data_IF_259708996194
#
_entry.id   IF_259708996194
#
_cell.length_a   1.000
_cell.length_b   1.000
_cell.length_c   1.000
_cell.angle_alpha   90.00
_cell.angle_beta   90.00
_cell.angle_gamma   90.00
#
_symmetry.space_group_name_H-M   'P 1'
#
loop_
_entity.id
_entity.type
_entity.pdbx_description
1 polymer ?
#
# COMPACT_ATOMS: atom_id res chain seq x y z
N UNK A 1 -14.77 -5.03 13.29
CA UNK A 1 -14.49 -4.11 13.94
C UNK A 1 -14.20 -2.76 13.32
N UNK A 2 -14.44 -1.88 13.63
CA UNK A 2 -14.64 -0.43 13.41
C UNK A 2 -13.07 0.60 13.54
N UNK A 3 -12.09 1.16 11.97
CA UNK A 3 -11.01 1.63 12.39
C UNK A 3 -10.46 2.26 13.18
N UNK A 4 -9.58 2.49 14.23
CA UNK A 4 -9.12 3.26 15.09
C UNK A 4 -8.47 4.44 14.42
N UNK A 5 -7.96 4.29 13.40
CA UNK A 5 -7.13 4.97 12.62
C UNK A 5 -8.51 5.63 11.50
N UNK A 6 -9.31 6.50 12.15
CA UNK A 6 -10.18 7.04 11.12
C UNK A 6 -10.65 8.40 11.41
N UNK A 7 -11.36 9.19 10.20
CA UNK A 7 -11.43 10.55 10.48
C UNK A 7 -12.74 10.37 10.07
N UNK A 8 -14.32 10.74 10.84
CA UNK A 8 -15.54 10.82 10.60
C UNK A 8 -15.85 9.20 10.17
N UNK A 9 -15.42 8.12 10.74
CA UNK A 9 -16.20 6.85 10.08
C UNK A 9 -14.87 6.39 9.08
N UNK A 10 -14.42 7.06 8.10
CA UNK A 10 -13.37 6.55 7.08
C UNK A 10 -12.16 6.68 7.65
N UNK A 11 -11.54 5.14 7.33
CA UNK A 11 -10.67 4.62 7.57
C UNK A 11 -9.28 5.01 7.15
N UNK A 12 -7.83 5.96 7.47
CA UNK A 12 -7.19 6.92 6.90
C UNK A 12 -6.46 6.05 6.01
N UNK A 13 -5.87 4.15 6.66
CA UNK A 13 -4.95 3.37 5.81
C UNK A 13 -5.61 3.59 3.93
N UNK A 14 -6.70 3.26 4.18
CA UNK A 14 -7.01 2.67 3.01
C UNK A 14 -7.10 4.00 1.61
N UNK A 15 -7.13 5.53 2.34
CA UNK A 15 -7.07 6.98 1.82
C UNK A 15 -5.72 7.43 1.28
N UNK A 16 -4.64 6.91 2.31
CA UNK A 16 -3.29 6.82 1.60
C UNK A 16 -2.82 5.89 1.00
N UNK A 17 -2.93 4.52 0.86
CA UNK A 17 -2.61 3.83 0.13
C UNK A 17 -2.39 3.38 -1.40
N UNK A 18 -3.35 4.21 -2.09
CA UNK A 18 -3.74 4.46 -3.43
C UNK A 18 -2.43 5.53 -4.12
N UNK A 19 -1.68 6.38 -3.01
CA UNK A 19 -0.47 6.64 -3.21
C UNK A 19 0.73 6.43 -3.50
N UNK A 20 1.05 5.25 -2.37
CA UNK A 20 2.61 4.60 -2.89
C UNK A 20 2.27 3.75 -4.06
N UNK A 21 1.12 3.17 -4.12
CA UNK A 21 0.84 1.75 -5.03
C UNK A 21 0.78 2.86 -7.02
N UNK A 22 0.26 3.91 -6.63
CA UNK A 22 0.31 4.48 -8.19
C UNK A 22 2.13 5.10 -8.16
N UNK A 23 2.26 5.88 -7.26
CA UNK A 23 3.91 6.51 -7.82
C UNK A 23 4.68 5.05 -7.82
N UNK A 24 4.65 4.08 -7.28
CA UNK A 24 5.56 2.92 -7.80
C UNK A 24 5.34 2.38 -8.95
N UNK A 25 3.87 2.16 -9.37
CA UNK A 25 3.79 1.89 -10.24
C UNK A 25 3.96 2.84 -11.83
N UNK A 26 3.96 3.94 -11.72
CA UNK A 26 4.40 5.10 -12.30
C UNK A 26 5.67 5.55 -12.60
N UNK A 27 6.71 5.16 -11.21
CA UNK A 27 8.38 4.71 -11.63
C UNK A 27 7.94 3.80 -12.30
N UNK A 28 7.98 2.81 -12.35
CA UNK A 28 8.07 1.62 -13.36
C UNK A 28 7.79 1.96 -15.06
N UNK A 29 6.66 2.44 -14.92
CA UNK A 29 6.33 2.82 -16.41
C UNK A 29 7.47 3.91 -16.59
N UNK A 30 8.16 4.68 -16.11
CA UNK A 30 9.08 5.76 -16.17
C UNK A 30 10.56 5.15 -16.80
N UNK A 31 10.56 4.03 -15.88
CA UNK A 31 11.32 2.95 -16.26
C UNK A 31 11.46 2.72 -17.64
N UNK A 32 10.41 1.98 -17.99
CA UNK A 32 9.87 1.17 -19.52
C UNK A 32 10.39 2.46 -20.58
N UNK A 33 9.66 3.61 -20.11
CA UNK A 33 9.98 4.51 -21.28
C UNK A 33 11.78 5.40 -21.18
N UNK A 34 12.41 5.34 -20.23
CA UNK A 34 13.59 5.77 -20.36
C UNK A 34 14.39 4.45 -20.82
N UNK A 35 13.96 3.20 -20.46
CA UNK A 35 14.59 2.19 -21.32
C UNK A 35 14.42 2.39 -22.90
N UNK A 36 13.43 2.79 -23.47
CA UNK A 36 12.86 2.69 -24.89
C UNK A 36 13.66 3.71 -25.15
N UNK A 37 13.77 5.55 -25.08
CA UNK A 37 14.26 5.99 -25.90
C UNK A 37 15.88 7.11 -25.02
N UNK A 38 15.74 6.20 -24.07
CA UNK A 38 17.08 7.01 -23.27
C UNK A 38 16.68 9.02 -22.81
N UNK A 39 16.04 9.03 -22.74
CA UNK A 39 15.29 10.20 -22.63
C UNK A 39 15.63 10.53 -20.89
N UNK A 40 16.81 11.44 -20.51
CA UNK A 40 17.03 11.43 -18.94
C UNK A 40 15.54 11.81 -18.04
N UNK A 41 14.94 12.64 -18.51
CA UNK A 41 13.46 12.95 -18.25
C UNK A 41 13.04 11.78 -17.46
N UNK A 42 12.53 10.94 -17.79
CA UNK A 42 11.68 9.99 -17.73
C UNK A 42 12.81 8.84 -16.17
N UNK A 43 13.91 9.03 -16.52
CA UNK A 43 14.80 8.37 -15.47
C UNK A 43 14.98 9.57 -14.08
N UNK A 44 14.89 10.81 -14.31
CA UNK A 44 14.40 11.61 -12.88
C UNK A 44 13.05 11.76 -12.54
N UNK A 45 11.76 11.50 -13.35
CA UNK A 45 10.53 11.25 -12.73
C UNK A 45 10.43 9.87 -12.33
N UNK A 46 10.92 8.65 -12.67
CA UNK A 46 10.76 7.57 -12.44
C UNK A 46 11.81 7.79 -10.38
N UNK A 47 12.68 7.78 -10.49
CA UNK A 47 13.53 8.61 -9.15
C UNK A 47 12.59 8.97 -8.04
N UNK A 48 11.91 10.54 -8.30
CA UNK A 48 11.23 10.93 -7.41
C UNK A 48 10.00 10.35 -7.58
N UNK A 49 9.50 9.69 -8.16
CA UNK A 49 7.77 9.12 -8.28
C UNK A 49 8.52 7.97 -7.02
N UNK A 50 9.73 6.86 -7.19
CA UNK A 50 10.05 6.07 -6.30
C UNK A 50 9.85 6.76 -4.90
N UNK A 51 10.43 7.55 -4.70
CA UNK A 51 11.09 8.50 -3.43
C UNK A 51 9.53 8.94 -2.77
N UNK A 52 8.61 9.36 -3.72
CA UNK A 52 7.63 10.17 -2.98
C UNK A 52 6.33 8.54 -3.07
N UNK A 53 6.72 7.43 -3.44
CA UNK A 53 5.94 5.94 -3.23
C UNK A 53 6.54 6.13 -1.69
N UNK A 54 7.91 5.98 -1.60
CA UNK A 54 9.06 5.12 0.16
C UNK A 54 8.00 6.12 1.13
N UNK A 55 7.63 7.54 0.93
CA UNK A 55 6.82 8.66 1.77
C UNK A 55 5.77 8.09 2.19
N UNK A 56 4.78 7.95 0.75
CA UNK A 56 3.17 7.37 1.18
C UNK A 56 3.33 6.55 1.70
N UNK A 57 3.49 5.07 1.04
CA UNK A 57 3.82 4.10 2.12
C UNK A 57 4.25 4.21 3.55
N UNK A 58 5.00 4.94 3.95
CA UNK A 58 5.21 5.10 5.46
C UNK A 58 4.15 5.56 5.86
N UNK A 59 3.86 6.64 5.42
CA UNK A 59 2.37 7.39 5.47
C UNK A 59 1.28 6.96 6.16
N UNK A 60 0.91 5.53 4.97
CA UNK A 60 -0.19 4.93 5.46
C UNK A 60 0.44 3.44 6.40
N UNK A 61 1.17 3.14 6.57
CA UNK A 61 2.15 2.09 7.29
C UNK A 61 1.17 2.42 8.49
N UNK A 62 1.81 3.94 9.06
CA UNK A 62 0.90 4.68 10.47
C UNK A 62 -0.52 4.24 10.96
N UNK A 63 -1.41 4.34 10.15
CA UNK A 63 -2.99 4.01 10.51
C UNK A 63 -2.94 2.51 10.38
N UNK A 64 -2.45 2.15 9.53
CA UNK A 64 -2.78 0.55 9.06
C UNK A 64 -2.26 -0.42 10.38
N UNK A 65 -0.76 0.17 11.41
CA UNK A 65 -0.68 -0.71 12.38
C UNK A 65 -0.95 -0.07 13.69
N UNK A 66 -1.74 0.92 13.71
CA UNK A 66 -2.61 1.15 15.03
C UNK A 66 -4.19 0.31 14.69
N UNK A 67 -4.38 0.23 13.43
CA UNK A 67 -5.87 -0.50 13.24
C UNK A 67 -5.57 -2.02 13.25
N UNK A 68 -4.63 -2.68 12.79
CA UNK A 68 -3.99 -3.82 12.71
C UNK A 68 -3.38 -4.44 14.78
N UNK A 69 -3.07 -3.51 14.99
CA UNK A 69 -2.71 -3.85 16.52
C UNK A 69 -3.76 -3.79 17.41
N UNK A 70 -5.18 -2.95 17.30
CA UNK A 70 -6.49 -2.98 17.38
C UNK A 70 -7.28 -4.07 17.41
N UNK A 71 -6.88 -5.01 16.44
CA UNK A 71 -7.77 -6.87 16.11
C UNK A 71 -7.05 -7.39 17.14
N UNK A 72 -8.06 -8.30 17.45
CA UNK A 72 -8.71 -9.10 18.59
C UNK A 72 -7.35 -10.25 17.58
N UNK A 73 -6.59 -11.67 18.46
CA UNK A 73 -6.14 -12.37 18.30
C UNK A 73 -7.24 -12.95 17.31
N UNK A 74 -7.08 -12.87 15.89
CA UNK A 74 -7.70 -13.72 14.65
C UNK A 74 -6.79 -14.36 13.84
N UNK A 75 -7.26 -15.03 12.86
CA UNK A 75 -6.88 -14.96 11.44
C UNK A 75 -7.21 -13.68 10.34
N UNK A 76 -7.36 -12.83 10.41
CA UNK A 76 -8.01 -11.30 10.10
C UNK A 76 -6.20 -10.85 10.68
N UNK A 77 -5.73 -10.90 11.85
CA UNK A 77 -4.24 -9.87 12.41
C UNK A 77 -3.62 -10.65 12.07
N UNK A 78 -3.42 -12.53 11.88
CA UNK A 78 -1.99 -13.42 11.15
C UNK A 78 -2.37 -12.70 9.60
N UNK A 79 -3.15 -13.22 8.63
CA UNK A 79 -3.16 -11.90 7.34
C UNK A 79 -2.66 -10.70 7.43
N UNK A 80 -3.19 -10.04 8.25
CA UNK A 80 -2.84 -8.39 8.62
C UNK A 80 -1.14 -8.43 9.64
N UNK A 81 -0.51 -9.37 9.55
CA UNK A 81 0.94 -9.12 9.85
C UNK A 81 1.73 -9.86 8.90
N UNK A 82 1.12 -10.73 7.88
CA UNK A 82 1.82 -10.91 6.49
C UNK A 82 1.80 -9.70 5.41
N UNK A 83 0.13 -8.67 5.76
CA UNK A 83 0.84 -7.90 4.58
C UNK A 83 1.45 -7.05 5.38
N UNK A 84 1.32 -6.85 6.82
CA UNK A 84 2.49 -6.05 7.45
C UNK A 84 4.04 -5.74 6.76
N UNK A 85 4.16 -7.42 7.17
CA UNK A 85 5.68 -7.48 6.94
C UNK A 85 6.27 -7.35 5.50
N UNK A 86 5.25 -7.71 4.36
CA UNK A 86 5.43 -8.17 3.48
C UNK A 86 5.75 -6.24 2.46
N UNK A 87 4.85 -5.68 3.05
CA UNK A 87 4.36 -4.14 2.92
C UNK A 87 5.93 -3.32 3.13
N UNK A 88 6.19 -3.72 4.72
CA UNK A 88 7.67 -3.07 5.05
C UNK A 88 9.03 -3.99 4.26
N UNK A 89 8.78 -5.06 3.72
CA UNK A 89 9.95 -5.44 2.63
C UNK A 89 9.80 -5.17 1.35
N UNK A 90 8.85 -4.94 0.65
CA UNK A 90 8.54 -3.88 -0.36
C UNK A 90 9.27 -2.23 -0.09
N UNK A 91 8.95 -1.79 0.71
CA UNK A 91 9.39 -0.74 1.27
C UNK A 91 10.80 -0.40 1.01
N UNK A 92 11.66 -0.89 1.92
CA UNK A 92 12.94 -1.58 2.10
C UNK A 92 13.10 -2.03 1.05
N UNK A 93 12.73 -2.78 0.07
CA UNK A 93 13.11 -2.75 -1.52
C UNK A 93 13.57 -1.81 -2.37
N UNK A 94 12.33 -0.59 -2.26
CA UNK A 94 12.36 0.33 -2.70
C UNK A 94 13.41 1.33 -2.02
N UNK A 95 13.62 1.49 -0.78
CA UNK A 95 14.76 2.15 -0.26
C UNK A 95 16.21 1.55 -0.80
N UNK A 96 16.37 0.42 -0.98
CA UNK A 96 17.60 0.14 -1.05
C UNK A 96 17.92 0.40 -2.96
N UNK A 97 16.67 0.42 -3.49
CA UNK A 97 16.71 0.62 -4.80
C UNK A 97 17.09 2.36 -5.42
N UNK A 98 16.18 3.11 -4.40
CA UNK A 98 16.37 4.61 -4.12
C UNK A 98 17.83 4.98 -4.27
N UNK A 99 18.52 4.00 -3.46
CA UNK A 99 19.74 4.28 -3.46
C UNK A 99 20.98 3.90 -4.18
N UNK A 100 20.90 3.03 -4.62
CA UNK A 100 21.74 2.11 -5.70
C UNK A 100 21.29 3.33 -7.03
N UNK A 101 20.39 3.59 -7.59
CA UNK A 101 19.73 4.66 -8.41
C UNK A 101 20.51 5.46 -8.47
N UNK A 102 20.69 6.19 -7.22
CA UNK A 102 21.50 7.26 -6.63
C UNK A 102 23.11 7.15 -6.99
N UNK A 103 23.78 6.08 -6.69
CA UNK A 103 25.12 5.74 -7.18
C UNK A 103 25.34 5.45 -8.64
N UNK A 104 24.27 4.48 -9.43
CA UNK A 104 24.83 4.10 -10.55
C UNK A 104 23.04 4.10 -11.52
N UNK A 105 22.51 5.64 -11.90
CA UNK A 105 21.60 5.71 -12.36
C UNK A 105 21.61 4.74 -13.69
N UNK A 106 22.73 3.81 -14.39
CA UNK A 106 22.35 3.07 -15.82
C UNK A 106 22.09 1.61 -15.30
N UNK A 107 22.46 1.23 -13.72
CA UNK A 107 22.97 0.14 -13.45
C UNK A 107 21.02 -0.76 -13.93
N UNK A 108 21.54 -1.92 -14.45
CA UNK A 108 19.92 -2.89 -14.44
C UNK A 108 19.47 -3.21 -13.56
N UNK A 109 19.95 -3.44 -12.69
CA UNK A 109 19.70 -4.28 -10.97
C UNK A 109 18.49 -3.49 -10.76
N UNK A 110 18.59 -2.12 -10.28
CA UNK A 110 17.15 -1.31 -9.82
C UNK A 110 15.57 -1.53 -10.60
N UNK A 111 15.81 -1.81 -12.24
CA UNK A 111 14.51 -1.91 -12.60
C UNK A 111 14.27 -3.68 -12.11
N UNK A 112 14.58 -4.37 -12.45
CA UNK A 112 14.40 -5.69 -12.12
C UNK A 112 13.87 -5.75 -10.71
N UNK A 113 14.31 -5.15 -9.77
CA UNK A 113 13.85 -4.89 -8.41
C UNK A 113 12.73 -4.16 -8.14
N UNK A 114 12.74 -3.39 -9.25
CA UNK A 114 11.32 -2.23 -9.33
C UNK A 114 9.77 -3.61 -9.77
N UNK A 115 10.34 -4.38 -10.89
CA UNK A 115 9.50 -5.43 -11.40
C UNK A 115 9.28 -6.30 -10.12
N UNK A 116 9.96 -6.83 -9.27
CA UNK A 116 9.76 -7.54 -8.34
C UNK A 116 8.93 -7.06 -7.04
N UNK A 117 9.50 -5.43 -6.58
CA UNK A 117 7.96 -5.14 -6.35
C UNK A 117 7.42 -5.09 -6.35
N UNK A 118 6.66 -4.62 -7.57
CA UNK A 118 5.42 -4.67 -8.18
C UNK A 118 4.45 -5.79 -7.53
N UNK A 119 5.27 -6.82 -8.53
CA UNK A 119 4.93 -8.73 -8.15
C UNK A 119 4.32 -8.49 -6.70
N UNK A 120 5.56 -8.66 -5.61
CA UNK A 120 5.17 -8.16 -4.34
C UNK A 120 4.01 -7.67 -4.02
N UNK A 121 3.89 -6.25 -4.57
CA UNK A 121 2.60 -5.52 -3.85
C UNK A 121 1.44 -5.74 -4.57
N UNK A 122 1.33 -6.17 -6.01
CA UNK A 122 0.05 -7.06 -6.41
C UNK A 122 -0.20 -8.54 -5.41
N UNK A 123 0.52 -9.00 -4.63
CA UNK A 123 0.32 -10.31 -3.64
C UNK A 123 0.14 -9.54 -2.43
N UNK A 124 0.73 -8.42 -1.81
CA UNK A 124 0.39 -7.57 -0.72
C UNK A 124 -1.07 -7.50 -0.94
N UNK A 125 -1.40 -6.33 -2.01
CA UNK A 125 -2.56 -5.83 -2.48
C UNK A 125 -3.70 -7.34 -1.99
N UNK A 126 -3.79 -8.42 -2.61
CA UNK A 126 -4.63 -9.53 -2.40
C UNK A 126 -5.11 -9.62 -1.04
N UNK A 127 -3.92 -10.08 0.08
CA UNK A 127 -3.77 -10.07 1.59
C UNK A 127 -4.85 -8.81 2.21
N UNK A 128 -4.55 -7.61 1.50
CA UNK A 128 -5.00 -6.39 2.01
C UNK A 128 -6.40 -6.85 1.45
N UNK A 129 -6.81 -7.13 0.12
CA UNK A 129 -8.48 -7.14 -0.21
C UNK A 129 -8.95 -8.07 0.67
N UNK A 130 -8.53 -10.01 1.48
CA UNK A 130 -8.83 -10.80 1.97
C UNK A 130 -9.00 -10.11 3.44
N UNK A 131 -8.55 -9.09 4.23
CA UNK A 131 -8.74 -8.92 5.32
C UNK A 131 -10.08 -7.58 5.03
N UNK A 132 -10.38 -6.83 4.15
CA UNK A 132 -11.42 -5.89 4.21
C UNK A 132 -12.83 -6.87 3.33
N UNK A 133 -12.55 -7.50 2.06
CA UNK A 133 -13.81 -7.72 1.52
C UNK A 133 -13.94 -9.40 2.01
N UNK A 134 -13.11 -10.18 2.95
CA UNK A 134 -13.47 -11.70 3.36
C UNK A 134 -13.85 -11.88 4.85
N UNK A 135 -12.67 -11.23 5.58
CA UNK A 135 -12.53 -10.78 7.09
C UNK A 135 -13.37 -9.66 7.50
N UNK A 136 -13.70 -8.41 6.60
CA UNK A 136 -14.44 -7.11 7.18
C UNK A 136 -14.24 -6.35 8.38
N UNK A 137 -13.07 -6.47 8.11
CA UNK A 137 -11.64 -5.31 8.58
C UNK A 137 -12.17 -4.26 8.40
N UNK A 138 -12.57 -2.94 9.13
CA UNK A 138 -12.59 -1.73 8.85
C UNK A 138 -14.00 -1.30 8.42
N UNK A 139 -14.87 -2.68 8.13
CA UNK A 139 -15.97 -2.60 7.15
C UNK A 139 -17.29 -2.45 8.85
N UNK A 140 -17.91 -1.30 8.86
CA UNK A 140 -19.26 -1.60 9.73
C UNK A 140 -20.40 -2.28 9.67
N UNK A 141 -20.58 -3.26 9.80
CA UNK A 141 -21.73 -4.82 10.03
C UNK A 141 -23.35 -3.29 9.80
N UNK A 142 -24.05 -3.93 8.74
CA UNK A 142 -25.04 -3.30 8.68
C UNK A 142 -26.27 -3.23 9.72
N UNK A 143 -25.99 -4.78 11.02
CA UNK A 143 -27.30 -5.10 11.82
C UNK A 143 -26.94 -4.21 13.10
N UNK A 144 -26.41 -2.86 13.26
CA UNK A 144 -26.43 -1.97 14.08
C UNK A 144 -27.60 -0.69 13.83
N UNK A 145 -28.39 -0.52 12.69
CA UNK A 145 -28.86 0.61 12.80
C UNK A 145 -30.51 -0.03 12.48
N UNK A 146 -30.76 -1.33 12.33
CA UNK A 146 -31.71 -2.13 12.31
C UNK A 146 -33.32 -1.88 13.30
N UNK A 147 -33.39 -0.52 14.44
CA UNK A 147 -34.44 -0.86 15.05
C UNK A 147 -35.63 0.11 13.98
N UNK A 148 -36.32 -0.70 13.16
CA UNK A 148 -37.29 -0.66 12.43
C UNK A 148 -38.32 -0.09 13.12
N UNK A 149 -38.43 1.05 13.83
CA UNK A 149 -39.70 1.67 14.33
C UNK A 149 -40.87 1.14 13.51
N UNK A 150 -41.63 0.31 14.27
CA UNK A 150 -43.21 -0.47 14.11
C UNK A 150 -43.74 0.69 13.83
N UNK A 151 -44.34 1.15 12.64
CA UNK A 151 -45.46 1.99 13.03
C UNK A 151 -46.59 1.30 13.05
N UNK A 152 -47.37 1.77 14.43
CA UNK A 152 -49.03 1.56 14.15
C UNK A 152 -50.03 1.61 13.40
N UNK A 153 -50.60 0.91 12.94
CA UNK A 153 -51.91 1.65 11.78
C UNK A 153 -52.59 2.44 12.01
#
# INVERSE_FOLDING_TARGET
>A
MISKASVAKHPIHPMLVPLPIGLWIFSLVCDVIYKSNGDLLWNTMAHYSLAGGIVGGLLAALPGLIDLLALPSSSAKRIGLWHLGLNLGITGLYIANFFWRRGDPTAAGPFAISILAIVLLAASGWLGGEMVYVHGVAVAHADETGTAKKHPA
#
